data_IF_254844101863
#
_entry.id   IF_254844101863
#
_cell.length_a   1.000
_cell.length_b   1.000
_cell.length_c   1.000
_cell.angle_alpha   90.00
_cell.angle_beta   90.00
_cell.angle_gamma   90.00
#
_symmetry.space_group_name_H-M   'P 1'
#
loop_
_entity.id
_entity.type
_entity.pdbx_description
1 polymer ?
#
# COMPACT_ATOMS: atom_id res chain seq x y z
N UNK A 1 -10.31 2.06 -6.80
CA UNK A 1 -8.75 1.84 -7.32
C UNK A 1 -8.60 0.04 -6.69
N UNK A 2 -7.96 -1.08 -7.92
CA UNK A 2 -8.51 -2.12 -7.59
C UNK A 2 -6.61 -2.95 -6.59
N UNK A 3 -5.65 -2.09 -6.52
CA UNK A 3 -4.43 -1.99 -5.79
C UNK A 3 -4.90 -1.61 -4.24
N UNK A 4 -5.76 -0.93 -3.70
CA UNK A 4 -6.38 -0.66 -2.36
C UNK A 4 -7.05 -2.08 -2.16
N UNK A 5 -8.08 -2.27 -3.54
CA UNK A 5 -8.81 -3.45 -3.05
C UNK A 5 -8.47 -4.66 -2.61
N UNK A 6 -6.92 -5.18 -3.36
CA UNK A 6 -5.59 -6.34 -3.16
C UNK A 6 -5.03 -5.91 -1.91
N UNK A 7 -4.87 -4.83 -1.50
CA UNK A 7 -3.85 -4.69 -0.23
C UNK A 7 -5.38 -4.74 1.01
N UNK A 8 -6.37 -4.22 0.74
CA UNK A 8 -7.39 -4.69 1.99
C UNK A 8 -7.53 -6.14 1.99
N UNK A 9 -7.57 -6.91 0.58
CA UNK A 9 -7.54 -8.79 0.64
C UNK A 9 -6.30 -8.86 1.37
N UNK A 10 -5.20 -8.13 1.58
CA UNK A 10 -4.04 -8.82 2.28
C UNK A 10 -3.03 -8.75 1.26
N UNK A 11 -3.23 -8.76 0.18
CA UNK A 11 -2.14 -8.94 -1.16
C UNK A 11 -1.36 -8.17 -1.17
N UNK A 12 -0.14 -8.30 -1.28
CA UNK A 12 0.95 -7.28 -1.54
C UNK A 12 0.53 -6.81 -2.72
N UNK A 13 1.25 -5.39 -3.12
CA UNK A 13 1.04 -4.91 -4.17
C UNK A 13 2.51 -4.32 -4.93
N UNK A 14 2.88 -4.50 -5.72
CA UNK A 14 3.80 -3.57 -6.81
C UNK A 14 3.53 -2.94 -8.04
N UNK A 15 3.70 -1.50 -7.89
CA UNK A 15 3.47 -0.58 -8.67
C UNK A 15 4.25 0.28 -9.03
N UNK A 16 4.13 1.03 -9.99
CA UNK A 16 5.22 2.21 -10.39
C UNK A 16 5.10 3.28 -9.68
N UNK A 17 6.55 3.20 -9.18
CA UNK A 17 6.40 4.92 -8.27
C UNK A 17 6.32 5.88 -9.05
N UNK A 18 5.31 7.00 -8.28
CA UNK A 18 4.85 7.77 -8.51
C UNK A 18 4.63 9.28 -7.24
N UNK A 19 4.88 8.47 -6.28
CA UNK A 19 5.48 9.68 -5.23
C UNK A 19 5.12 9.19 -4.01
N UNK A 20 4.14 8.13 -4.18
CA UNK A 20 3.16 7.54 -2.86
C UNK A 20 4.21 6.79 -2.08
N UNK A 21 5.52 6.46 -1.82
CA UNK A 21 6.56 6.42 -1.00
C UNK A 21 6.78 7.30 0.17
N UNK A 22 6.38 8.28 -0.55
CA UNK A 22 6.25 9.62 0.79
C UNK A 22 5.84 9.61 1.73
N UNK A 23 4.30 8.90 1.15
CA UNK A 23 3.23 9.25 2.63
C UNK A 23 3.35 7.79 3.22
N UNK A 24 3.43 6.35 2.91
CA UNK A 24 3.35 5.58 3.42
C UNK A 24 4.59 4.91 4.09
N UNK A 25 5.88 4.88 3.74
CA UNK A 25 6.59 4.99 3.84
C UNK A 25 7.36 3.38 3.51
N UNK A 26 8.36 3.32 3.24
CA UNK A 26 8.77 1.92 3.00
C UNK A 26 8.53 0.46 3.61
N UNK A 27 7.51 0.14 4.40
CA UNK A 27 7.57 -0.48 5.52
C UNK A 27 6.99 -1.71 4.84
N UNK A 28 6.90 -1.99 3.66
CA UNK A 28 6.30 -3.65 3.22
C UNK A 28 5.28 -3.58 3.02
N UNK A 29 4.40 -4.11 2.28
CA UNK A 29 3.02 -5.05 1.57
C UNK A 29 2.71 -3.75 0.40
N UNK A 30 2.89 -2.85 0.07
CA UNK A 30 3.06 -2.06 -0.60
C UNK A 30 4.38 -1.76 -1.32
N UNK A 31 4.89 -1.90 -2.78
CA UNK A 31 6.16 -1.68 -3.11
C UNK A 31 6.51 -0.49 -4.08
N UNK A 32 7.23 0.37 -4.11
CA UNK A 32 7.29 0.87 -5.53
C UNK A 32 8.22 0.62 -6.76
N UNK A 33 8.02 0.56 -7.88
CA UNK A 33 9.72 0.34 -8.20
C UNK A 33 9.64 1.65 -9.46
N UNK A 34 10.89 1.64 -9.76
CA UNK A 34 11.30 2.53 -10.67
C UNK A 34 11.79 2.13 -12.19
N UNK A 35 12.68 0.88 -11.81
CA UNK A 35 13.22 -0.11 -12.62
C UNK A 35 12.70 -1.10 -12.94
N UNK A 36 13.02 -2.39 -13.73
CA UNK A 36 12.41 -3.39 -14.04
C UNK A 36 13.27 -4.42 -12.73
N UNK A 37 14.36 -4.27 -12.75
CA UNK A 37 14.76 -5.36 -11.73
C UNK A 37 14.62 -5.41 -10.18
N UNK A 38 13.94 -3.70 -10.03
CA UNK A 38 13.42 -3.68 -8.89
C UNK A 38 11.97 -4.16 -8.78
N UNK A 39 11.06 -5.14 -9.61
CA UNK A 39 10.26 -5.84 -9.64
C UNK A 39 10.45 -6.99 -8.79
N UNK A 40 11.91 -7.87 -9.68
CA UNK A 40 12.33 -8.52 -9.12
C UNK A 40 12.72 -8.91 -7.38
N UNK A 41 13.53 -8.08 -7.24
CA UNK A 41 13.22 -7.79 -5.62
C UNK A 41 12.25 -7.84 -5.16
N UNK A 42 11.33 -6.77 -5.22
CA UNK A 42 10.28 -6.91 -4.39
C UNK A 42 9.53 -8.34 -4.30
N UNK A 43 9.62 -9.25 -5.59
CA UNK A 43 9.06 -10.47 -5.36
C UNK A 43 9.75 -11.41 -4.98
N UNK A 44 10.87 -11.46 -4.73
CA UNK A 44 11.75 -12.15 -3.95
C UNK A 44 11.57 -11.85 -2.31
N UNK A 45 11.61 -10.54 -1.70
CA UNK A 45 11.64 -10.10 -0.49
C UNK A 45 9.82 -10.23 0.26
N UNK A 46 8.79 -10.12 -0.84
CA UNK A 46 7.48 -10.98 -0.84
C UNK A 46 7.70 -12.38 -0.42
N UNK A 47 7.76 -13.07 -1.27
CA UNK A 47 7.86 -14.28 -0.88
C UNK A 47 9.27 -14.56 0.27
N UNK A 48 9.85 -14.49 0.93
CA UNK A 48 10.99 -14.50 1.60
C UNK A 48 9.88 -14.52 3.13
N UNK A 49 8.82 -13.20 3.07
CA UNK A 49 7.95 -13.27 4.38
C UNK A 49 6.44 -13.14 3.98
N UNK A 50 5.91 -13.72 2.93
CA UNK A 50 4.34 -13.68 2.56
C UNK A 50 3.28 -13.10 4.00
N UNK A 51 3.39 -13.63 4.90
CA UNK A 51 2.88 -13.57 6.28
C UNK A 51 2.98 -12.27 6.28
N UNK A 52 4.57 -11.89 7.07
CA UNK A 52 4.57 -10.63 7.30
C UNK A 52 3.87 -9.62 6.08
N UNK A 53 4.31 -9.45 4.74
CA UNK A 53 3.81 -8.45 3.93
C UNK A 53 2.14 -8.29 3.79
N UNK A 54 1.52 -9.58 3.78
CA UNK A 54 0.10 -9.70 4.03
C UNK A 54 -0.56 -9.32 4.92
N UNK A 55 0.11 -8.84 6.28
CA UNK A 55 -0.61 -8.17 7.56
C UNK A 55 -0.43 -6.83 6.86
N UNK A 56 0.74 -6.60 6.48
CA UNK A 56 1.53 -5.09 6.52
C UNK A 56 0.12 -4.54 5.45
N UNK A 57 0.36 -5.10 4.04
CA UNK A 57 -0.89 -4.88 3.17
C UNK A 57 -2.35 -4.20 3.29
N UNK A 58 -2.80 -5.33 4.47
CA UNK A 58 -4.24 -4.94 5.50
C UNK A 58 -3.95 -3.57 5.89
N UNK A 59 -2.95 -3.35 6.99
CA UNK A 59 -2.33 -2.48 7.79
C UNK A 59 -2.32 -1.36 7.02
N UNK A 60 -1.77 -0.86 5.75
CA UNK A 60 -1.66 0.26 4.76
C UNK A 60 -2.82 0.19 3.91
N UNK A 61 -3.77 -0.40 3.80
CA UNK A 61 -5.34 -0.60 3.61
C UNK A 61 -6.24 0.55 4.47
N UNK A 62 -5.96 -0.09 5.52
CA UNK A 62 -6.51 0.46 7.13
C UNK A 62 -6.18 1.81 6.92
N UNK A 63 -4.96 1.82 6.78
CA UNK A 63 -4.28 2.96 7.09
C UNK A 63 -4.99 4.64 6.51
N UNK A 64 -4.52 4.18 5.24
CA UNK A 64 -4.56 5.11 4.00
C UNK A 64 -5.97 4.93 2.98
N UNK A 65 -6.92 4.11 3.03
CA UNK A 65 -7.62 3.69 2.21
C UNK A 65 -9.24 3.33 3.04
N UNK A 66 -9.30 3.18 4.16
CA UNK A 66 -10.15 3.03 4.93
C UNK A 66 -11.48 4.35 4.60
N UNK A 67 -12.62 3.63 4.14
CA UNK A 67 -13.68 5.00 3.84
C UNK A 67 -14.23 5.98 5.14
N UNK A 68 -14.16 5.12 6.51
CA UNK A 68 -14.03 6.64 7.67
C UNK A 68 -12.89 7.92 7.82
N UNK A 69 -11.50 6.98 7.78
CA UNK A 69 -10.76 8.17 7.72
C UNK A 69 -10.77 8.78 6.50
N UNK A 70 -11.26 8.25 5.37
CA UNK A 70 -10.89 9.18 4.25
C UNK A 70 -12.38 10.25 4.17
N UNK A 71 -13.43 9.80 4.52
CA UNK A 71 -14.64 10.52 4.71
C UNK A 71 -14.53 11.32 5.64
N UNK A 72 -14.02 11.55 6.75
CA UNK A 72 -14.05 12.15 8.16
C UNK A 72 -12.73 13.19 7.67
N UNK A 73 -11.66 12.92 6.70
CA UNK A 73 -10.51 14.15 6.22
C UNK A 73 -11.25 14.60 5.53
N UNK A 74 -12.11 14.10 4.72
CA UNK A 74 -12.76 15.47 3.52
C UNK A 74 -13.67 16.40 3.91
N UNK A 75 -14.75 15.80 4.81
CA UNK A 75 -15.63 16.48 5.81
C UNK A 75 -14.64 17.40 6.51
N UNK A 76 -13.88 17.36 7.16
CA UNK A 76 -13.06 18.51 8.05
C UNK A 76 -12.25 19.41 7.13
N UNK A 77 -11.88 18.98 6.22
CA UNK A 77 -11.73 20.04 4.93
C UNK A 77 -12.42 20.79 4.15
N UNK A 78 -13.66 20.27 4.04
CA UNK A 78 -15.12 20.86 3.42
C UNK A 78 -15.31 21.85 4.88
N UNK A 79 -15.24 21.90 6.19
CA UNK A 79 -15.64 22.28 6.88
C UNK A 79 -17.16 22.00 7.59
N UNK A 80 -17.21 20.79 7.30
CA UNK A 80 -18.59 19.68 8.06
C UNK A 80 -18.26 19.07 9.05
#
# INVERSE_FOLDING_TARGET
DRSACYLAAGRPVITQETGFTKIYGHQGGLFGFRKLPEIAEAVREINADYRRHSRIARKVAREFFEAEKVLASLLDRAGL
#
